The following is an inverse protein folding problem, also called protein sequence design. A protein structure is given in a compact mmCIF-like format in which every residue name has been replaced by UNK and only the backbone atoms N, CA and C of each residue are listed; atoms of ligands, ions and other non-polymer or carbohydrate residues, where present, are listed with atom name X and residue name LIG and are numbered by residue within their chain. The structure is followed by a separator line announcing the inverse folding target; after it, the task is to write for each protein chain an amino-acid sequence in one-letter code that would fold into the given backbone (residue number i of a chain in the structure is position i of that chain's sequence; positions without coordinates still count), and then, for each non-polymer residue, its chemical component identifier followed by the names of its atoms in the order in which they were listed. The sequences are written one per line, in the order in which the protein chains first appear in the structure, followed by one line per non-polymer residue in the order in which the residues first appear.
data_IF_227272651736
#
_entry.id   IF_227272651736
#
_cell.length_a   1.000
_cell.length_b   1.000
_cell.length_c   1.000
_cell.angle_alpha   90.00
_cell.angle_beta   90.00
_cell.angle_gamma   90.00
#
_symmetry.space_group_name_H-M   'P 1'
#
loop_
_entity.id
_entity.type
_entity.pdbx_description
1 polymer ?
#
# COMPACT_ATOMS: atom_id res chain seq x y z
N UNK A 1 57.14 -12.36 -14.75
CA UNK A 1 55.68 -11.51 -14.32
C UNK A 1 54.72 -12.42 -14.20
N UNK A 2 53.74 -12.52 -13.41
CA UNK A 2 53.20 -13.15 -13.07
C UNK A 2 51.72 -12.37 -13.77
N UNK A 3 50.87 -12.92 -14.07
CA UNK A 3 49.44 -12.97 -14.94
C UNK A 3 48.79 -13.72 -14.01
N UNK A 4 48.16 -13.34 -13.30
CA UNK A 4 46.68 -13.97 -12.63
C UNK A 4 45.59 -13.31 -13.67
N UNK A 5 44.56 -14.52 -14.02
CA UNK A 5 43.34 -13.78 -14.95
C UNK A 5 42.70 -14.78 -13.76
N UNK A 6 41.79 -14.12 -13.43
CA UNK A 6 40.45 -14.32 -12.79
C UNK A 6 39.29 -13.53 -13.42
N UNK A 7 38.18 -14.64 -13.64
CA UNK A 7 37.38 -14.81 -14.14
C UNK A 7 36.41 -13.93 -14.37
N UNK A 8 36.31 -13.35 -16.11
CA UNK A 8 34.88 -12.82 -16.58
C UNK A 8 33.43 -13.24 -16.66
N UNK A 9 33.32 -12.55 -15.02
CA UNK A 9 31.50 -12.63 -14.68
C UNK A 9 30.66 -12.51 -16.15
N UNK A 10 30.19 -13.76 -16.60
CA UNK A 10 28.84 -13.83 -17.29
C UNK A 10 27.92 -13.03 -17.24
N UNK A 11 27.02 -12.57 -17.97
CA UNK A 11 25.70 -11.70 -17.42
C UNK A 11 24.75 -12.76 -17.49
N UNK A 12 24.21 -13.22 -16.08
CA UNK A 12 23.18 -13.62 -15.85
C UNK A 12 21.92 -12.89 -16.71
N UNK A 13 21.40 -13.91 -17.32
CA UNK A 13 20.03 -13.48 -17.80
C UNK A 13 19.23 -13.36 -16.45
N UNK A 14 18.75 -11.44 -16.49
CA UNK A 14 17.86 -11.18 -15.30
C UNK A 14 16.28 -12.35 -15.70
N UNK A 15 15.97 -12.92 -14.96
CA UNK A 15 14.47 -13.49 -14.87
C UNK A 15 13.85 -12.35 -15.13
N UNK A 16 12.70 -12.24 -16.41
CA UNK A 16 11.61 -11.40 -17.13
C UNK A 16 10.85 -11.05 -15.83
N UNK A 17 11.13 -9.50 -15.95
CA UNK A 17 10.30 -8.94 -14.47
C UNK A 17 9.02 -9.16 -15.29
N UNK A 18 8.24 -9.79 -14.40
CA UNK A 18 6.46 -10.18 -15.01
C UNK A 18 6.47 -8.53 -14.85
N UNK A 19 5.88 -7.82 -15.90
CA UNK A 19 5.10 -7.05 -16.37
C UNK A 19 3.96 -7.44 -15.56
N UNK A 20 3.15 -6.55 -14.88
CA UNK A 20 1.91 -6.94 -14.03
C UNK A 20 1.14 -6.34 -14.88
N UNK A 21 0.69 -7.10 -15.98
CA UNK A 21 -1.03 -7.05 -16.40
C UNK A 21 -1.78 -7.58 -15.55
N UNK A 22 -2.34 -6.68 -15.04
CA UNK A 22 -4.09 -6.80 -14.34
C UNK A 22 -4.91 -7.43 -15.08
N UNK A 23 -4.87 -8.69 -14.94
CA UNK A 23 -5.97 -8.90 -15.94
C UNK A 23 -7.57 -8.82 -15.09
N UNK A 24 -8.80 -7.87 -16.24
CA UNK A 24 -9.58 -7.29 -15.74
C UNK A 24 -10.27 -8.62 -14.64
N UNK A 25 -10.40 -9.84 -14.71
CA UNK A 25 -11.53 -10.78 -13.97
C UNK A 25 -10.59 -11.57 -13.09
N UNK A 26 -9.68 -11.02 -12.37
CA UNK A 26 -9.36 -11.87 -11.30
C UNK A 26 -10.16 -12.16 -10.25
N UNK A 27 -10.32 -12.96 -9.87
CA UNK A 27 -11.22 -13.25 -8.42
C UNK A 27 -9.79 -12.66 -7.42
N UNK A 28 -10.17 -11.51 -6.66
CA UNK A 28 -9.15 -10.67 -6.07
C UNK A 28 -8.13 -11.63 -4.34
N UNK A 29 -7.54 -12.26 -5.13
CA UNK A 29 -6.93 -12.70 -4.58
C UNK A 29 -5.68 -12.14 -3.10
N UNK A 30 -6.31 -11.61 -1.94
CA UNK A 30 -5.74 -10.37 -1.11
C UNK A 30 -6.81 -10.20 -0.14
N UNK A 31 -6.19 -9.99 1.00
CA UNK A 31 -6.87 -8.53 1.65
C UNK A 31 -7.33 -7.62 1.23
N UNK A 32 -8.51 -7.41 0.96
CA UNK A 32 -8.84 -6.11 0.54
C UNK A 32 -8.51 -4.83 1.67
N UNK A 33 -8.35 -4.94 2.63
CA UNK A 33 -7.76 -4.19 3.50
C UNK A 33 -6.36 -4.11 4.02
N UNK A 34 -5.83 -4.89 3.39
CA UNK A 34 -4.23 -4.72 3.44
C UNK A 34 -3.03 -3.50 3.39
N UNK A 35 -2.52 -2.97 4.38
CA UNK A 35 -2.00 -1.79 4.36
C UNK A 35 -0.83 -1.73 3.69
N UNK A 36 -0.05 -2.63 3.50
CA UNK A 36 1.23 -3.11 2.77
C UNK A 36 0.71 -2.65 1.04
N UNK A 37 -0.22 -2.69 0.55
CA UNK A 37 -0.75 -2.34 -0.81
C UNK A 37 -1.58 -0.65 -1.19
N UNK A 38 -1.09 -0.01 0.24
CA UNK A 38 -1.50 1.46 0.08
C UNK A 38 -0.08 2.49 -0.59
N UNK A 39 -0.72 3.08 -1.29
CA UNK A 39 0.48 4.05 -2.21
C UNK A 39 0.10 5.52 -1.93
N UNK A 40 -0.82 5.70 -0.99
CA UNK A 40 -0.99 7.21 -0.82
C UNK A 40 -0.02 7.41 0.40
N UNK A 41 0.23 8.61 0.58
CA UNK A 41 0.63 8.68 2.38
C UNK A 41 -0.71 9.53 3.19
N UNK A 42 -1.59 10.13 2.57
CA UNK A 42 -2.88 10.65 3.55
C UNK A 42 -3.87 9.32 3.92
N UNK A 43 -3.88 8.04 3.21
CA UNK A 43 -4.31 6.91 3.08
C UNK A 43 -3.43 6.20 4.32
N UNK A 44 -2.39 6.32 4.78
CA UNK A 44 -1.39 5.84 5.47
C UNK A 44 -1.40 6.42 6.99
N UNK A 45 -1.37 7.16 7.11
CA UNK A 45 -1.88 8.72 8.04
C UNK A 45 -3.14 8.16 8.69
N UNK A 46 -3.80 8.07 7.93
CA UNK A 46 -5.52 7.76 8.45
C UNK A 46 -5.27 6.28 9.30
N UNK A 47 -4.93 5.21 8.36
CA UNK A 47 -4.36 3.83 8.74
C UNK A 47 -4.24 4.15 10.44
N UNK A 48 -2.78 4.99 10.41
CA UNK A 48 -2.26 4.82 11.44
C UNK A 48 -2.98 5.47 12.76
N UNK A 49 -3.70 6.68 12.36
CA UNK A 49 -4.62 7.02 13.45
C UNK A 49 -5.91 6.32 13.75
N UNK A 50 -6.46 5.55 12.84
CA UNK A 50 -6.90 4.71 13.03
C UNK A 50 -7.03 3.93 14.34
N UNK A 51 -5.84 3.05 14.06
CA UNK A 51 -4.82 1.95 14.96
C UNK A 51 -4.97 2.45 16.14
N UNK A 52 -4.02 4.11 15.90
CA UNK A 52 -3.84 4.82 17.38
C UNK A 52 -5.38 5.14 18.32
N UNK A 53 -6.35 5.17 17.44
CA UNK A 53 -7.89 5.21 18.27
C UNK A 53 -7.92 3.93 19.05
N UNK A 54 -7.94 2.71 18.43
CA UNK A 54 -8.28 1.65 18.62
C UNK A 54 -7.67 0.96 19.78
N UNK A 55 -6.26 1.41 19.85
CA UNK A 55 -5.16 0.98 20.70
C UNK A 55 -5.63 1.89 22.12
N UNK A 56 -5.61 3.23 22.12
CA UNK A 56 -6.22 3.72 22.95
C UNK A 56 -7.40 3.43 23.61
N UNK A 57 -8.46 3.27 22.77
CA UNK A 57 -9.75 2.37 23.12
C UNK A 57 -9.56 1.53 24.11
N UNK A 58 -8.73 0.02 23.73
CA UNK A 58 -8.37 -1.69 24.42
C UNK A 58 -8.38 -0.59 25.77
N UNK A 59 -7.01 0.02 25.66
CA UNK A 59 -6.27 0.86 27.12
C UNK A 59 -6.89 0.97 28.01
N UNK A 60 -7.95 2.01 27.32
CA UNK A 60 -9.09 2.89 28.41
C UNK A 60 -10.02 1.55 28.66
N UNK A 61 -10.24 0.89 28.18
CA UNK A 61 -10.94 -0.35 28.63
C UNK A 61 -10.31 -1.44 30.22
N UNK A 62 -9.24 -1.06 30.01
CA UNK A 62 -7.96 -2.10 30.98
C UNK A 62 -7.25 -3.14 29.78
N UNK A 63 -7.91 -3.12 28.87
CA UNK A 63 -7.50 -4.12 28.42
C UNK A 63 -6.13 -4.30 27.23
N UNK A 64 -5.65 -5.21 26.44
CA UNK A 64 -3.75 -4.88 25.99
C UNK A 64 -4.81 -5.08 24.22
N UNK A 65 -4.07 -3.74 23.88
CA UNK A 65 -4.30 -3.95 22.04
C UNK A 65 -3.92 -4.93 21.38
N UNK A 66 -4.86 -5.21 21.04
CA UNK A 66 -4.42 -6.57 19.71
C UNK A 66 -3.55 -6.38 19.06
N UNK A 67 -2.79 -7.41 18.93
CA UNK A 67 -1.33 -7.53 18.25
C UNK A 67 -1.59 -7.06 16.77
N UNK A 68 -2.64 -8.05 15.95
CA UNK A 68 -2.98 -7.14 14.62
C UNK A 68 -3.25 -5.72 14.29
N UNK A 69 -3.65 -5.45 15.15
CA UNK A 69 -4.24 -3.71 15.07
C UNK A 69 -2.32 -2.95 15.47
N UNK A 70 -1.08 -3.68 16.40
CA UNK A 70 -0.26 -2.88 16.31
C UNK A 70 0.46 -3.48 15.22
N UNK A 71 0.52 -4.36 14.84
CA UNK A 71 1.29 -4.58 13.91
C UNK A 71 1.02 -3.89 12.22
N UNK A 72 -0.06 -3.92 12.14
CA UNK A 72 -0.97 -2.80 11.23
C UNK A 72 -0.35 -1.70 11.05
N UNK A 73 -0.64 -0.96 12.62
CA UNK A 73 -0.02 0.15 12.44
C UNK A 73 1.80 0.00 12.36
N UNK A 74 2.09 -0.15 12.68
CA UNK A 74 3.69 -0.74 12.60
C UNK A 74 3.90 -0.71 10.54
N UNK A 75 3.38 -1.41 10.30
CA UNK A 75 3.36 -1.77 8.80
C UNK A 75 2.86 -0.06 8.10
N UNK A 76 2.24 0.27 8.24
CA UNK A 76 1.70 1.45 7.78
C UNK A 76 2.74 2.55 8.06
N UNK A 77 3.27 3.12 9.17
CA UNK A 77 4.20 3.40 9.54
C UNK A 77 5.81 3.32 8.50
N UNK A 78 5.87 1.78 8.44
CA UNK A 78 6.96 1.51 7.73
C UNK A 78 6.93 2.07 6.42
N UNK A 79 5.63 1.87 5.89
CA UNK A 79 5.50 2.60 4.30
C UNK A 79 5.40 3.78 4.04
N UNK A 80 5.17 4.78 4.91
CA UNK A 80 5.19 6.05 4.68
C UNK A 80 6.88 6.28 5.10
N UNK A 81 7.74 5.69 5.79
CA UNK A 81 8.89 6.02 5.66
C UNK A 81 9.65 5.61 4.18
N UNK A 82 9.13 4.20 3.61
CA UNK A 82 8.99 3.67 2.45
C UNK A 82 9.21 5.04 1.53
N UNK A 83 7.77 5.05 1.09
CA UNK A 83 7.47 6.66 0.22
C UNK A 83 8.25 7.41 0.33
N UNK A 84 8.48 8.27 1.43
CA UNK A 84 9.57 9.12 1.95
C UNK A 84 10.87 9.04 1.47
N UNK A 85 11.50 7.98 1.25
CA UNK A 85 12.57 7.36 1.62
C UNK A 85 12.64 7.74 -0.12
N UNK A 86 11.87 6.88 -1.32
CA UNK A 86 11.78 6.52 -2.60
C UNK A 86 11.44 8.42 -3.20
N UNK A 87 11.20 8.85 -2.84
CA UNK A 87 11.29 10.14 -3.70
C UNK A 87 12.40 10.85 -3.35
N UNK A 88 12.48 10.67 -1.94
CA UNK A 88 14.16 11.56 -1.64
C UNK A 88 14.90 11.06 -2.31
N UNK A 89 15.07 9.36 -2.56
CA UNK A 89 16.44 9.04 -3.78
C UNK A 89 15.98 9.04 -5.14
N UNK A 90 14.96 9.43 -5.09
CA UNK A 90 13.97 9.88 -6.87
C UNK A 90 13.80 8.46 -7.62
N UNK A 91 13.76 7.28 -6.88
CA UNK A 91 13.19 6.03 -6.78
C UNK A 91 11.49 6.56 -7.55
N UNK A 92 11.36 7.20 -6.97
CA UNK A 92 9.91 7.53 -7.61
C UNK A 92 9.48 9.17 -7.48
N UNK A 93 9.26 9.42 -8.54
CA UNK A 93 9.50 11.13 -8.87
C UNK A 93 7.48 11.48 -8.55
N UNK A 94 7.93 12.78 -8.13
CA UNK A 94 6.38 13.84 -8.12
C UNK A 94 5.42 13.25 -8.40
N UNK A 95 5.60 13.20 -9.65
CA UNK A 95 4.59 13.00 -10.90
C UNK A 95 4.45 11.35 -10.98
N UNK A 96 4.96 10.44 -11.08
CA UNK A 96 4.85 8.99 -10.98
C UNK A 96 4.24 8.24 -9.58
N UNK A 97 4.41 9.54 -8.12
CA UNK A 97 3.61 9.48 -6.99
C UNK A 97 2.36 9.58 -7.37
N UNK A 98 1.81 10.70 -8.34
CA UNK A 98 0.43 11.25 -8.13
C UNK A 98 -0.25 10.46 -9.45
N UNK A 99 0.46 9.51 -10.69
CA UNK A 99 0.18 8.96 -11.22
C UNK A 99 -0.43 7.42 -10.29
N UNK A 100 0.64 7.00 -9.73
CA UNK A 100 0.13 5.89 -9.00
C UNK A 100 -1.18 6.30 -8.12
N UNK A 101 -1.37 7.21 -6.85
CA UNK A 101 -2.96 7.59 -5.96
C UNK A 101 -3.83 7.67 -7.41
N UNK A 102 -3.79 8.27 -8.67
CA UNK A 102 -4.69 8.50 -9.43
C UNK A 102 -5.44 7.06 -9.63
N UNK A 103 -3.96 6.44 -9.90
CA UNK A 103 -4.61 4.51 -10.44
C UNK A 103 -5.19 3.87 -9.25
N UNK A 104 -4.54 4.34 -8.03
CA UNK A 104 -5.70 3.62 -6.89
C UNK A 104 -6.85 3.69 -6.59
N UNK A 105 -6.82 5.32 -6.69
CA UNK A 105 -8.46 5.93 -6.86
C UNK A 105 -9.57 5.07 -7.77
N UNK A 106 -9.52 4.82 -8.80
CA UNK A 106 -9.67 4.12 -9.63
C UNK A 106 -10.44 2.59 -9.15
N UNK A 107 -9.13 1.89 -9.19
CA UNK A 107 -9.04 0.80 -8.06
C UNK A 107 -9.49 0.45 -7.30
N UNK A 108 -9.94 1.35 -5.91
CA UNK A 108 -10.70 1.51 -4.75
C UNK A 108 -11.45 1.69 -5.35
N UNK A 109 -12.52 2.40 -6.56
CA UNK A 109 -13.65 2.78 -6.71
C UNK A 109 -14.37 1.71 -7.22
N UNK A 110 -13.89 0.91 -8.08
CA UNK A 110 -14.21 -0.71 -8.62
C UNK A 110 -14.28 -1.58 -7.54
N UNK A 111 -13.38 -1.79 -6.23
CA UNK A 111 -13.28 -2.91 -5.08
C UNK A 111 -14.53 -2.61 -4.46
N UNK A 112 -14.62 -0.90 -4.48
CA UNK A 112 -16.12 -0.98 -3.46
C UNK A 112 -17.27 -1.28 -4.11
N UNK A 113 -17.57 -0.84 -5.36
CA UNK A 113 -18.56 -1.63 -6.62
C UNK A 113 -18.48 -3.25 -6.06
N UNK A 114 -17.37 -3.45 -6.20
CA UNK A 114 -17.68 -5.41 -6.21
C UNK A 114 -17.69 -5.59 -5.11
N UNK A 115 -17.54 -5.13 -4.22
CA UNK A 115 -17.77 -5.31 -2.33
C UNK A 115 -19.00 -5.21 -2.34
N UNK A 116 -19.68 -4.45 -2.79
CA UNK A 116 -21.21 -3.91 -2.59
C UNK A 116 -22.39 -4.91 -3.24
N UNK A 117 -21.58 -4.75 -4.27
CA UNK A 117 -22.57 -6.44 -5.22
C UNK A 117 -22.57 -7.81 -4.15
N UNK A 118 -21.40 -8.50 -3.82
CA UNK A 118 -20.99 -9.52 -2.93
C UNK A 118 -21.53 -8.68 -1.39
N UNK A 119 -22.75 -7.83 -1.59
CA UNK A 119 -22.87 -7.68 -0.07
C UNK A 119 -22.02 -7.26 1.18
N UNK A 120 -20.40 -6.50 0.84
CA UNK A 120 -19.62 -6.37 2.33
C UNK A 120 -19.88 -5.14 1.64
N UNK A 121 -20.88 -4.77 2.32
CA UNK A 121 -21.19 -3.15 3.03
C UNK A 121 -19.77 -2.61 3.74
N UNK A 122 -19.70 -2.91 4.64
CA UNK A 122 -18.60 -2.10 5.39
C UNK A 122 -17.29 -2.30 4.69
N UNK A 123 -16.66 -2.94 4.50
CA UNK A 123 -15.37 -3.54 3.20
C UNK A 123 -15.84 -2.36 2.23
N UNK A 124 -17.04 -2.12 1.50
CA UNK A 124 -16.81 -1.24 0.44
C UNK A 124 -17.13 0.06 1.35
N UNK A 125 -17.29 0.59 2.26
CA UNK A 125 -17.23 1.74 2.62
C UNK A 125 -15.73 2.16 2.64
N UNK A 126 -14.94 1.16 3.43
CA UNK A 126 -13.70 1.74 3.73
C UNK A 126 -12.86 1.78 2.30
N UNK A 127 -13.32 0.73 1.60
CA UNK A 127 -12.44 1.49 0.09
C UNK A 127 -12.88 2.63 -0.58
N UNK A 128 -14.32 3.07 -0.41
CA UNK A 128 -14.40 4.44 -0.70
C UNK A 128 -13.54 5.38 0.22
N UNK A 129 -13.58 5.32 1.46
CA UNK A 129 -13.20 6.40 2.16
C UNK A 129 -11.83 6.66 1.58
N UNK A 130 -11.24 5.33 1.36
CA UNK A 130 -9.92 5.57 0.93
C UNK A 130 -9.39 6.23 -0.28
N UNK A 131 -10.49 6.07 -1.17
CA UNK A 131 -11.01 6.57 -2.25
C UNK A 131 -10.86 8.15 -2.60
N UNK A 132 -11.61 8.52 -1.65
CA UNK A 132 -11.69 10.03 -0.79
C UNK A 132 -10.59 11.18 -0.53
N UNK A 133 -9.38 9.82 0.53
CA UNK A 133 -8.90 10.64 1.01
C UNK A 133 -7.83 10.65 -0.25
N UNK A 134 -7.69 9.67 -1.06
CA UNK A 134 -6.66 9.72 -1.93
C UNK A 134 -7.06 10.99 -3.03
N UNK A 135 -8.38 11.56 -3.20
CA UNK A 135 -8.83 12.39 -4.11
C UNK A 135 -8.51 13.69 -3.64
N UNK A 136 -8.81 14.10 -2.01
CA UNK A 136 -8.17 14.79 -1.48
C UNK A 136 -6.79 15.17 -1.63
N UNK A 137 -6.21 14.31 -0.98
CA UNK A 137 -4.62 14.38 -1.53
C UNK A 137 -4.27 14.84 -2.97
N UNK A 138 -5.20 14.59 -3.54
CA UNK A 138 -4.72 15.46 -5.33
C UNK A 138 -5.19 16.60 -5.60
N UNK A 139 -5.83 17.40 -4.25
CA UNK A 139 -6.55 18.60 -4.35
C UNK A 139 -5.73 19.47 -4.05
N UNK A 140 -4.63 19.06 -2.74
CA UNK A 140 -3.38 19.94 -2.43
C UNK A 140 -2.68 19.96 -3.00
#
# INVERSE_FOLDING_TARGET
MYALCIPTHLPHPQPPQKKNSVDPEGDFEGDPMDVAGHVSNEVLEWEVNNCAKAIAAAKAKGQEPDNDILQKKQTAEVMMQVLIIQIQTEKLSLEDYCAQVKTKIVAEKKLAAKLKAKGKIEWAKAALMRAKIMEKEMEE
#
